data_IF_228018645471
#
_entry.id   IF_228018645471
#
_cell.length_a   1.000
_cell.length_b   1.000
_cell.length_c   1.000
_cell.angle_alpha   90.00
_cell.angle_beta   90.00
_cell.angle_gamma   90.00
#
_symmetry.space_group_name_H-M   'P 1'
#
loop_
_entity.id
_entity.type
_entity.pdbx_description
1 polymer ?
#
# COMPACT_ATOMS: atom_id res chain seq x y z
N UNK A 1 -41.56 66.54 -8.61
CA UNK A 1 -40.44 67.02 -7.59
C UNK A 1 -39.48 65.84 -7.30
N UNK A 2 -38.67 65.55 -8.09
CA UNK A 2 -37.01 66.33 -7.98
C UNK A 2 -36.37 65.63 -7.31
N UNK A 3 -35.25 65.20 -6.82
CA UNK A 3 -34.00 65.35 -7.24
C UNK A 3 -33.30 64.19 -7.48
N UNK A 4 -32.35 64.14 -8.29
CA UNK A 4 -31.19 63.10 -9.02
C UNK A 4 -29.95 63.69 -8.29
N UNK A 5 -29.27 62.32 -7.94
CA UNK A 5 -27.92 62.51 -7.55
C UNK A 5 -26.70 61.89 -7.67
N UNK A 6 -26.05 61.73 -8.98
CA UNK A 6 -25.19 60.34 -9.20
C UNK A 6 -24.03 60.90 -8.41
N UNK A 7 -23.24 59.81 -7.95
CA UNK A 7 -21.60 60.27 -7.55
C UNK A 7 -21.09 59.97 -8.37
N UNK A 8 -19.84 60.99 -8.63
CA UNK A 8 -18.61 61.28 -9.45
C UNK A 8 -17.52 59.91 -9.00
N UNK A 9 -17.00 59.39 -9.98
CA UNK A 9 -15.52 59.19 -9.99
C UNK A 9 -14.70 59.71 -9.38
N UNK A 10 -13.48 59.05 -8.88
CA UNK A 10 -12.42 59.25 -8.79
C UNK A 10 -11.25 59.04 -9.49
N UNK A 11 -10.49 59.64 -10.28
CA UNK A 11 -9.30 60.00 -11.42
C UNK A 11 -8.03 58.90 -10.42
N UNK A 12 -7.50 58.14 -11.66
CA UNK A 12 -6.06 57.81 -11.22
C UNK A 12 -4.74 59.22 -11.22
N UNK A 13 -3.76 58.98 -10.88
CA UNK A 13 -2.47 59.21 -10.46
C UNK A 13 -1.69 58.74 -11.76
N UNK A 14 -1.04 59.47 -12.02
CA UNK A 14 -0.19 59.48 -13.62
C UNK A 14 1.60 58.73 -13.25
N UNK A 15 1.55 57.57 -14.15
CA UNK A 15 3.35 57.65 -14.15
C UNK A 15 3.81 58.67 -14.39
N UNK A 16 5.35 58.31 -13.59
CA UNK A 16 6.85 58.97 -14.01
C UNK A 16 7.57 58.31 -14.25
N UNK A 17 8.41 58.38 -15.19
CA UNK A 17 9.32 57.76 -15.79
C UNK A 17 10.70 58.29 -15.35
N UNK A 18 11.78 57.71 -14.80
CA UNK A 18 13.33 58.74 -14.73
C UNK A 18 13.96 57.10 -14.98
N UNK A 19 14.63 57.56 -16.39
CA UNK A 19 16.31 57.14 -16.96
C UNK A 19 17.09 57.70 -16.33
N UNK A 20 18.27 56.36 -16.56
CA UNK A 20 19.53 56.78 -17.24
C UNK A 20 20.51 55.86 -16.60
N UNK A 21 20.94 54.99 -16.83
CA UNK A 21 22.63 54.60 -16.99
C UNK A 21 23.39 54.54 -16.18
N UNK A 22 24.38 53.15 -15.83
CA UNK A 22 25.83 53.56 -16.16
C UNK A 22 26.14 51.92 -16.66
N UNK A 23 27.19 52.11 -16.95
CA UNK A 23 28.09 51.03 -17.37
C UNK A 23 29.05 50.79 -17.23
N UNK A 24 29.57 49.63 -16.40
CA UNK A 24 30.98 49.34 -15.99
C UNK A 24 31.47 47.69 -15.89
N UNK A 25 31.96 47.43 -17.22
CA UNK A 25 33.07 46.54 -17.34
C UNK A 25 33.48 45.67 -16.29
N UNK A 26 33.63 44.53 -17.39
CA UNK A 26 34.15 42.89 -16.89
C UNK A 26 35.11 42.87 -15.95
N UNK A 27 35.80 42.12 -15.20
CA UNK A 27 36.93 41.33 -14.86
C UNK A 27 36.67 40.79 -13.10
N UNK A 28 37.01 39.29 -12.55
CA UNK A 28 38.39 38.47 -13.09
C UNK A 28 37.38 37.54 -12.53
N UNK A 29 37.94 35.89 -13.63
CA UNK A 29 38.02 34.68 -13.20
C UNK A 29 39.23 34.26 -12.28
N UNK A 30 38.96 33.79 -10.95
CA UNK A 30 39.59 33.36 -9.70
C UNK A 30 39.14 31.83 -9.92
N UNK A 31 39.91 31.08 -10.57
CA UNK A 31 39.91 29.02 -10.45
C UNK A 31 40.76 29.51 -9.16
N UNK A 32 39.81 28.65 -7.95
CA UNK A 32 40.46 27.67 -7.25
C UNK A 32 41.59 27.02 -7.33
N UNK A 33 43.00 26.54 -6.53
CA UNK A 33 44.08 25.73 -6.54
C UNK A 33 43.84 23.65 -6.75
N UNK A 34 44.30 23.29 -7.47
CA UNK A 34 44.33 21.86 -7.59
C UNK A 34 45.55 21.73 -6.22
N UNK A 35 45.46 20.70 -5.30
CA UNK A 35 46.37 20.11 -4.93
C UNK A 35 46.16 19.36 -3.83
N UNK A 36 45.88 17.79 -4.10
CA UNK A 36 45.49 16.80 -2.56
C UNK A 36 45.46 15.16 -3.65
N UNK A 37 46.79 15.15 -3.82
CA UNK A 37 47.09 13.57 -3.89
C UNK A 37 46.73 12.58 -3.00
N UNK A 38 46.04 11.68 -4.04
CA UNK A 38 45.69 10.23 -2.73
C UNK A 38 46.87 9.58 -3.44
N UNK A 39 47.37 9.01 -2.33
CA UNK A 39 48.68 8.00 -2.37
C UNK A 39 47.99 6.52 -2.91
N UNK A 40 48.14 5.48 -4.00
CA UNK A 40 47.95 4.34 -4.25
C UNK A 40 48.27 4.69 -6.25
N UNK A 41 49.09 4.85 -6.81
CA UNK A 41 50.08 4.21 -7.57
C UNK A 41 50.90 3.48 -7.58
N UNK A 42 50.13 1.72 -8.01
CA UNK A 42 51.66 1.41 -7.87
C UNK A 42 50.59 0.19 -9.42
N UNK A 43 51.44 0.02 -10.37
CA UNK A 43 51.86 -0.71 -11.73
C UNK A 43 51.05 -1.55 -11.79
N UNK A 44 50.79 -2.11 -13.36
CA UNK A 44 50.32 -2.72 -14.21
C UNK A 44 51.42 -3.74 -14.34
N UNK A 45 51.10 -5.01 -13.79
CA UNK A 45 51.68 -5.93 -15.10
C UNK A 45 51.19 -7.05 -15.20
N UNK A 46 50.69 -7.69 -16.09
CA UNK A 46 50.74 -9.02 -16.64
C UNK A 46 50.26 -10.05 -16.00
N UNK A 47 49.21 -10.68 -16.94
CA UNK A 47 48.79 -12.21 -17.00
C UNK A 47 49.02 -13.21 -16.13
N UNK A 48 48.41 -13.35 -14.77
CA UNK A 48 47.95 -14.73 -13.76
C UNK A 48 46.57 -15.25 -14.24
N UNK A 49 46.95 -16.56 -14.42
CA UNK A 49 45.51 -17.49 -14.66
C UNK A 49 45.70 -18.25 -13.88
N UNK A 50 44.75 -17.63 -12.90
CA UNK A 50 44.58 -18.49 -11.38
C UNK A 50 44.23 -19.94 -11.99
N UNK A 51 44.92 -20.82 -10.95
CA UNK A 51 45.60 -22.27 -11.44
C UNK A 51 43.95 -22.60 -10.87
N UNK A 52 43.36 -23.82 -11.72
CA UNK A 52 41.48 -23.77 -11.14
C UNK A 52 41.51 -25.23 -9.95
N UNK A 53 43.11 -25.39 -9.51
CA UNK A 53 43.39 -26.12 -8.54
C UNK A 53 43.31 -25.83 -7.01
N UNK A 54 42.92 -24.47 -6.65
CA UNK A 54 43.08 -23.56 -5.58
C UNK A 54 42.34 -23.63 -5.23
N UNK A 55 40.83 -23.28 -6.41
CA UNK A 55 39.33 -23.24 -6.45
C UNK A 55 38.40 -24.87 -5.70
N UNK A 56 39.21 -25.82 -6.07
CA UNK A 56 38.88 -26.84 -5.38
C UNK A 56 38.96 -27.56 -4.13
N UNK A 57 40.33 -26.94 -3.92
CA UNK A 57 40.67 -27.16 -1.70
C UNK A 57 39.66 -26.48 -0.97
N UNK A 58 39.00 -25.02 -1.35
CA UNK A 58 37.94 -23.84 -0.16
C UNK A 58 36.69 -24.60 -0.55
N UNK A 59 36.46 -25.42 -1.25
CA UNK A 59 34.84 -26.39 -1.36
C UNK A 59 34.71 -27.82 -0.58
N UNK A 60 36.13 -28.05 0.20
CA UNK A 60 35.72 -29.65 0.83
C UNK A 60 35.99 -29.47 2.51
N UNK A 61 35.96 -28.12 2.72
CA UNK A 61 36.13 -27.82 4.65
C UNK A 61 34.85 -27.99 5.13
N UNK A 62 33.05 -27.79 4.41
CA UNK A 62 31.88 -27.80 4.58
C UNK A 62 31.17 -28.86 4.62
N UNK A 63 31.83 -30.01 4.78
CA UNK A 63 30.64 -31.29 5.02
C UNK A 63 31.39 -32.52 5.82
N UNK A 64 32.25 -31.77 7.09
CA UNK A 64 32.52 -32.15 8.07
C UNK A 64 31.93 -32.41 9.11
N UNK A 65 30.48 -31.87 9.66
CA UNK A 65 29.63 -32.27 10.75
C UNK A 65 28.40 -32.62 10.38
N UNK A 66 28.16 -33.89 9.87
CA UNK A 66 27.00 -34.22 10.48
C UNK A 66 27.26 -36.44 10.41
N UNK A 67 27.15 -36.75 11.63
CA UNK A 67 27.06 -37.92 12.20
C UNK A 67 27.61 -38.31 13.40
N UNK A 68 26.59 -38.32 13.99
CA UNK A 68 26.60 -39.27 15.66
C UNK A 68 25.85 -38.77 16.68
N UNK A 69 24.47 -39.33 16.87
CA UNK A 69 24.00 -40.05 18.15
C UNK A 69 22.96 -40.60 17.78
N UNK A 70 22.80 -41.90 17.38
CA UNK A 70 22.01 -42.95 17.30
C UNK A 70 22.38 -43.64 18.97
N UNK A 71 21.20 -44.01 19.97
CA UNK A 71 21.26 -45.07 20.83
C UNK A 71 20.44 -44.13 22.20
N UNK A 72 19.94 -44.43 22.95
CA UNK A 72 19.28 -45.46 23.16
C UNK A 72 18.01 -45.59 24.38
N UNK A 73 16.96 -46.26 24.63
CA UNK A 73 15.72 -46.87 24.61
C UNK A 73 15.85 -46.81 26.29
N UNK A 74 15.12 -46.78 27.24
CA UNK A 74 14.69 -47.61 28.48
C UNK A 74 13.29 -46.73 29.24
N UNK A 75 12.65 -47.51 28.98
CA UNK A 75 11.69 -48.09 29.91
C UNK A 75 11.19 -47.31 31.33
N UNK A 76 9.43 -47.44 30.80
CA UNK A 76 8.09 -47.63 32.13
C UNK A 76 7.92 -46.94 33.37
N UNK A 77 6.98 -46.17 33.67
CA UNK A 77 5.74 -46.71 33.45
C UNK A 77 5.44 -45.97 35.32
N UNK A 78 4.08 -45.94 34.90
CA UNK A 78 3.01 -45.56 36.07
C UNK A 78 2.65 -44.53 36.62
N UNK A 79 1.62 -44.14 36.91
CA UNK A 79 0.74 -43.11 37.67
C UNK A 79 -0.32 -42.42 37.20
N UNK A 80 -1.66 -43.20 37.92
CA UNK A 80 -2.62 -42.48 37.25
C UNK A 80 -3.34 -40.62 37.89
N UNK A 81 -4.27 -40.61 36.68
CA UNK A 81 -5.49 -39.56 37.65
C UNK A 81 -5.37 -38.91 37.71
N UNK A 82 -5.32 -37.24 36.70
CA UNK A 82 -6.75 -36.48 37.22
C UNK A 82 -7.61 -36.09 35.78
N UNK A 83 -8.87 -35.97 35.98
CA UNK A 83 -9.07 -35.64 34.52
C UNK A 83 -9.19 -34.39 34.62
N UNK A 84 -8.33 -33.53 33.89
CA UNK A 84 -8.78 -32.15 33.59
C UNK A 84 -8.83 -31.71 32.33
N UNK A 85 -10.14 -31.58 31.55
CA UNK A 85 -10.59 -30.72 30.43
C UNK A 85 -9.82 -29.77 29.69
N UNK A 86 -9.31 -30.51 28.94
CA UNK A 86 -8.25 -30.02 28.05
C UNK A 86 -9.34 -29.10 26.74
N UNK A 87 -9.59 -27.79 26.71
CA UNK A 87 -9.76 -27.60 25.90
C UNK A 87 -8.88 -27.20 24.94
N UNK A 88 -9.01 -28.31 24.03
CA UNK A 88 -8.19 -28.54 22.88
C UNK A 88 -8.16 -26.87 22.35
N UNK A 89 -7.37 -26.12 22.42
CA UNK A 89 -6.69 -25.43 21.64
C UNK A 89 -6.16 -25.48 20.22
N UNK A 90 -7.19 -25.36 18.99
CA UNK A 90 -6.66 -25.86 18.23
C UNK A 90 -5.15 -25.28 17.71
N UNK A 91 -3.89 -26.18 17.75
CA UNK A 91 -3.25 -25.78 17.11
C UNK A 91 -2.98 -25.53 15.27
N UNK A 92 -3.03 -23.78 15.28
CA UNK A 92 -3.31 -23.79 13.68
C UNK A 92 -2.23 -23.65 13.18
N UNK A 93 -1.23 -24.62 13.91
CA UNK A 93 0.21 -24.48 12.77
C UNK A 93 -0.11 -25.59 11.50
N UNK A 94 -0.87 -24.20 10.67
CA UNK A 94 -0.81 -24.24 9.27
C UNK A 94 0.62 -23.91 8.55
N UNK A 95 1.66 -24.80 8.93
CA UNK A 95 3.09 -24.34 8.68
C UNK A 95 3.22 -24.95 7.05
N UNK A 96 2.42 -24.68 6.09
CA UNK A 96 2.54 -24.78 4.64
C UNK A 96 2.96 -22.75 4.85
N UNK A 97 4.11 -22.88 5.03
CA UNK A 97 4.63 -21.72 4.61
C UNK A 97 6.07 -22.34 4.05
N UNK A 98 5.12 -22.51 2.27
CA UNK A 98 5.84 -22.69 1.16
C UNK A 98 5.14 -22.51 0.16
N UNK A 99 5.91 -22.47 -0.75
CA UNK A 99 6.07 -22.01 -2.01
C UNK A 99 4.50 -22.36 -3.54
N UNK A 100 3.85 -23.17 -2.37
CA UNK A 100 2.51 -23.39 -3.28
C UNK A 100 1.32 -22.83 -2.66
N UNK A 101 1.32 -22.08 -1.55
CA UNK A 101 -0.17 -21.48 -1.11
C UNK A 101 -0.70 -20.97 -2.53
N UNK A 102 -2.08 -20.91 -3.00
CA UNK A 102 -2.71 -20.51 -4.20
C UNK A 102 -3.60 -19.78 -3.26
N UNK A 103 -4.09 -18.52 -4.08
CA UNK A 103 -5.17 -17.93 -3.52
C UNK A 103 -5.88 -17.48 -5.06
N UNK A 104 -7.27 -18.15 -5.45
CA UNK A 104 -8.50 -18.46 -6.37
C UNK A 104 -7.94 -16.67 -6.80
N UNK A 105 -7.79 -16.91 -8.17
CA UNK A 105 -7.66 -15.73 -8.96
C UNK A 105 -9.08 -14.82 -9.63
N UNK A 106 -10.04 -16.27 -9.83
CA UNK A 106 -11.06 -16.03 -10.40
C UNK A 106 -12.40 -15.66 -9.28
N UNK A 107 -13.04 -15.31 -9.54
CA UNK A 107 -14.43 -14.79 -8.80
C UNK A 107 -15.49 -13.58 -9.16
N UNK A 108 -16.69 -13.53 -8.21
CA UNK A 108 -17.04 -12.07 -8.53
C UNK A 108 -16.34 -10.92 -7.96
N UNK A 109 -15.51 -11.35 -6.57
CA UNK A 109 -14.89 -9.91 -6.24
C UNK A 109 -13.06 -10.46 -6.89
N UNK A 110 -12.28 -9.43 -6.39
CA UNK A 110 -10.83 -9.69 -6.62
C UNK A 110 -10.55 -10.22 -5.58
N UNK A 111 -9.45 -11.19 -5.72
CA UNK A 111 -8.75 -11.33 -4.85
C UNK A 111 -7.59 -10.44 -3.87
N UNK A 112 -7.35 -10.53 -2.95
CA UNK A 112 -6.65 -9.49 -2.14
C UNK A 112 -7.28 -8.45 -1.83
N UNK A 113 -8.69 -7.98 -1.76
CA UNK A 113 -9.44 -7.22 -1.11
C UNK A 113 -9.95 -7.73 0.35
N UNK A 114 -10.80 -8.84 0.07
CA UNK A 114 -10.68 -9.66 1.69
C UNK A 114 -9.72 -10.87 2.35
N UNK A 115 -8.80 -11.02 1.60
CA UNK A 115 -7.43 -12.06 1.57
C UNK A 115 -7.11 -11.29 3.13
N UNK A 116 -6.82 -12.14 3.76
CA UNK A 116 -5.72 -12.46 5.17
C UNK A 116 -4.62 -11.20 4.40
N UNK A 117 -3.74 -9.92 4.76
CA UNK A 117 -2.77 -9.41 4.60
C UNK A 117 -1.49 -10.58 4.46
N UNK A 118 -0.81 -10.64 2.99
CA UNK A 118 0.21 -11.47 2.98
C UNK A 118 1.62 -10.77 3.40
N UNK A 119 3.00 -10.94 3.80
CA UNK A 119 3.46 -10.57 4.59
C UNK A 119 4.09 -9.48 4.11
N UNK A 120 4.04 -8.92 2.60
CA UNK A 120 4.87 -8.24 1.46
C UNK A 120 3.77 -7.97 0.18
N UNK A 121 3.96 -6.23 -0.07
CA UNK A 121 2.59 -5.57 -0.77
C UNK A 121 3.65 -4.61 -1.53
N UNK A 122 3.26 -4.36 -2.62
CA UNK A 122 3.89 -3.25 -3.51
C UNK A 122 2.36 -2.82 -4.22
N UNK A 123 2.18 -1.26 -4.08
CA UNK A 123 1.50 -0.36 -4.31
C UNK A 123 1.81 0.50 -5.43
N UNK A 124 1.17 0.44 -6.79
CA UNK A 124 2.03 0.99 -7.79
C UNK A 124 0.80 1.82 -8.68
N UNK A 125 0.95 3.01 -9.23
CA UNK A 125 0.51 3.80 -9.85
C UNK A 125 0.82 3.98 -11.46
N UNK A 126 0.25 3.81 -12.68
CA UNK A 126 0.58 3.82 -13.66
C UNK A 126 -0.29 4.89 -14.18
N UNK A 127 0.37 5.75 -15.55
CA UNK A 127 0.00 6.44 -16.77
C UNK A 127 -0.92 5.20 -17.99
N UNK A 128 -1.85 5.41 -18.14
CA UNK A 128 -2.36 4.66 -19.69
C UNK A 128 -1.39 5.42 -20.71
N UNK A 129 -0.83 4.46 -21.51
CA UNK A 129 -0.15 4.81 -22.94
C UNK A 129 -0.70 4.22 -23.82
N UNK A 130 -1.75 3.50 -23.79
CA UNK A 130 -2.60 2.86 -24.98
C UNK A 130 -2.61 4.01 -26.01
N UNK A 131 -3.11 4.10 -27.58
CA UNK A 131 -3.03 5.36 -28.28
C UNK A 131 -4.73 5.13 -28.27
N UNK A 132 -5.66 4.81 -28.54
CA UNK A 132 -6.83 4.39 -28.04
C UNK A 132 -7.88 2.92 -27.51
N UNK A 133 -8.79 3.05 -27.36
CA UNK A 133 -9.56 2.14 -26.78
C UNK A 133 -9.53 0.52 -27.09
N UNK A 134 -8.78 0.28 -28.35
CA UNK A 134 -8.96 -0.98 -28.48
C UNK A 134 -7.18 -1.36 -27.86
N UNK A 135 -6.32 -1.07 -27.78
CA UNK A 135 -5.11 -0.79 -27.03
C UNK A 135 -5.50 -0.80 -25.65
N UNK A 136 -5.94 -0.15 -24.70
CA UNK A 136 -6.59 -0.09 -23.40
C UNK A 136 -6.78 -1.53 -23.27
N UNK A 137 -8.22 -2.03 -23.90
CA UNK A 137 -8.44 -3.54 -24.15
C UNK A 137 -7.46 -4.94 -23.89
N UNK A 138 -6.31 -4.66 -24.88
CA UNK A 138 -5.76 -5.43 -25.10
C UNK A 138 -4.79 -5.60 -23.90
N UNK A 139 -4.71 -4.26 -23.59
CA UNK A 139 -3.85 -4.11 -22.41
C UNK A 139 -4.18 -4.89 -21.11
N UNK A 140 -5.43 -4.34 -20.57
CA UNK A 140 -6.60 -4.80 -19.51
C UNK A 140 -6.28 -6.47 -19.66
N UNK A 141 -6.69 -7.13 -20.77
CA UNK A 141 -5.84 -8.49 -21.42
C UNK A 141 -4.75 -9.19 -20.61
N UNK A 142 -4.13 -8.44 -21.59
CA UNK A 142 -2.77 -8.55 -21.02
C UNK A 142 -2.31 -8.77 -19.59
N UNK A 143 -2.48 -8.27 -18.68
CA UNK A 143 -2.73 -7.64 -17.61
C UNK A 143 -3.20 -8.79 -16.85
N UNK A 144 -4.12 -9.15 -17.03
CA UNK A 144 -5.10 -10.79 -16.87
C UNK A 144 -4.68 -11.69 -17.29
N UNK A 145 -4.39 -12.21 -18.56
CA UNK A 145 -3.08 -12.86 -18.57
C UNK A 145 -2.25 -13.36 -17.65
N UNK A 146 -1.24 -12.50 -17.49
CA UNK A 146 0.25 -12.12 -16.28
C UNK A 146 -0.36 -12.39 -15.27
N UNK A 147 -1.66 -12.25 -14.46
CA UNK A 147 -2.15 -11.67 -12.68
C UNK A 147 -2.61 -13.21 -13.29
N UNK A 148 -3.22 -14.01 -14.03
CA UNK A 148 -3.53 -15.17 -14.07
C UNK A 148 -2.59 -16.79 -14.01
N UNK A 149 -1.07 -15.77 -14.71
CA UNK A 149 -0.43 -17.24 -15.03
C UNK A 149 0.68 -16.83 -13.59
N UNK A 150 0.58 -15.94 -13.09
CA UNK A 150 1.33 -15.39 -11.55
C UNK A 150 0.79 -15.93 -10.29
N UNK A 151 -0.46 -15.70 -10.14
CA UNK A 151 -0.80 -16.20 -9.03
C UNK A 151 -1.69 -17.84 -8.93
N UNK A 152 -1.58 -18.30 -10.10
CA UNK A 152 -1.71 -19.67 -9.69
C UNK A 152 -0.09 -20.44 -9.94
N UNK A 153 0.92 -19.58 -10.59
CA UNK A 153 2.58 -20.39 -10.75
C UNK A 153 2.29 -20.97 -11.84
N UNK A 154 3.55 -21.70 -11.82
CA UNK A 154 4.23 -22.70 -12.74
C UNK A 154 5.10 -22.65 -13.84
N UNK A 155 5.32 -23.21 -14.78
CA UNK A 155 6.70 -23.09 -15.39
C UNK A 155 6.24 -22.20 -16.34
N UNK A 156 7.29 -21.14 -16.95
CA UNK A 156 7.24 -20.05 -17.70
C UNK A 156 7.09 -20.66 -19.17
N UNK A 157 6.82 -20.48 -20.23
CA UNK A 157 6.93 -20.85 -21.38
C UNK A 157 8.33 -20.99 -22.30
N UNK A 158 8.30 -22.02 -22.96
CA UNK A 158 9.86 -22.01 -23.36
C UNK A 158 9.80 -21.07 -24.89
N UNK A 159 10.63 -20.27 -25.23
CA UNK A 159 10.29 -19.02 -26.61
C UNK A 159 11.69 -19.88 -27.58
N UNK A 160 12.88 -20.64 -27.04
CA UNK A 160 13.97 -20.92 -27.49
C UNK A 160 15.18 -20.21 -27.30
N UNK A 161 16.51 -20.48 -27.52
CA UNK A 161 17.60 -20.05 -27.12
C UNK A 161 17.94 -18.70 -27.46
N UNK A 162 17.57 -18.37 -28.99
CA UNK A 162 17.23 -17.34 -30.09
C UNK A 162 16.59 -16.20 -29.22
N UNK A 163 15.56 -16.21 -28.45
CA UNK A 163 14.70 -15.44 -28.30
C UNK A 163 14.89 -15.04 -26.77
N UNK A 164 13.97 -13.12 -26.69
CA UNK A 164 14.18 -13.38 -24.86
C UNK A 164 13.39 -13.84 -23.68
N UNK A 165 14.06 -14.24 -23.23
CA UNK A 165 13.33 -14.97 -22.19
C UNK A 165 11.75 -14.67 -21.82
N UNK A 166 11.08 -16.02 -21.62
CA UNK A 166 9.47 -15.51 -21.16
C UNK A 166 9.55 -14.97 -19.81
N UNK A 167 10.09 -15.70 -19.16
CA UNK A 167 10.40 -15.02 -17.84
C UNK A 167 12.03 -14.60 -17.29
N UNK A 168 12.40 -13.90 -16.06
CA UNK A 168 13.21 -13.21 -15.70
C UNK A 168 14.44 -14.25 -14.91
N UNK A 169 13.28 -15.18 -14.52
CA UNK A 169 14.12 -16.62 -13.98
C UNK A 169 14.92 -16.12 -12.67
N UNK A 170 14.11 -15.24 -11.98
CA UNK A 170 14.59 -14.49 -10.49
C UNK A 170 13.82 -15.19 -9.19
N UNK A 171 12.94 -16.00 -9.70
CA UNK A 171 12.35 -17.03 -8.60
C UNK A 171 13.00 -18.92 -9.30
N UNK A 172 13.66 -18.53 -10.01
CA UNK A 172 13.98 -20.03 -10.67
C UNK A 172 13.22 -20.36 -11.63
N UNK A 173 13.37 -22.11 -12.03
CA UNK A 173 12.89 -22.21 -13.54
C UNK A 173 11.19 -22.44 -13.23
N UNK A 174 10.42 -22.60 -11.90
CA UNK A 174 9.37 -22.40 -11.86
C UNK A 174 8.47 -21.31 -11.12
N UNK A 175 8.32 -21.13 -11.65
CA UNK A 175 7.50 -19.89 -10.32
C UNK A 175 6.10 -20.00 -9.60
N UNK A 176 6.71 -19.65 -7.73
CA UNK A 176 5.97 -20.37 -6.71
C UNK A 176 4.51 -19.35 -7.18
N UNK A 177 3.54 -19.75 -6.53
CA UNK A 177 2.09 -19.26 -6.27
C UNK A 177 2.23 -18.39 -4.97
N UNK A 178 3.09 -18.76 -3.96
CA UNK A 178 3.25 -17.34 -2.81
C UNK A 178 2.34 -17.19 -2.53
N UNK A 179 1.29 -17.48 -2.55
CA UNK A 179 -0.17 -16.63 -1.99
C UNK A 179 -0.38 -15.32 -2.49
N UNK A 180 0.04 -15.21 -3.69
CA UNK A 180 0.25 -14.05 -4.75
C UNK A 180 -1.07 -13.68 -5.35
N UNK A 181 -1.67 -11.79 -4.99
CA UNK A 181 -2.37 -11.59 -5.21
C UNK A 181 -2.50 -9.98 -6.07
N UNK A 182 -3.16 -9.76 -7.05
CA UNK A 182 -2.74 -8.73 -7.76
C UNK A 182 -4.39 -8.35 -7.90
N UNK A 183 -4.61 -7.12 -7.73
CA UNK A 183 -5.33 -6.40 -7.26
C UNK A 183 -5.43 -5.31 -8.29
N UNK A 184 -6.35 -4.86 -9.19
CA UNK A 184 -6.06 -4.15 -10.09
C UNK A 184 -7.54 -2.64 -10.14
N UNK A 185 -7.35 -1.63 -9.85
CA UNK A 185 -7.54 -0.88 -9.98
C UNK A 185 -7.67 0.16 -11.01
N UNK A 186 -8.54 1.27 -11.74
CA UNK A 186 -8.90 2.39 -12.32
C UNK A 186 -8.99 3.16 -11.71
N UNK A 187 -8.24 4.89 -11.75
CA UNK A 187 -7.96 6.30 -11.35
C UNK A 187 -9.56 6.87 -12.00
N UNK A 188 -9.29 8.24 -11.79
CA UNK A 188 -10.52 9.42 -12.36
C UNK A 188 -10.01 9.47 -13.84
N UNK A 189 -8.64 9.60 -13.43
CA UNK A 189 -8.29 10.13 -15.22
C UNK A 189 -8.28 9.21 -16.31
N UNK A 190 -8.61 7.78 -16.12
CA UNK A 190 -9.00 6.81 -16.78
C UNK A 190 -10.00 7.06 -18.32
N UNK A 191 -10.97 8.12 -17.02
CA UNK A 191 -12.31 8.37 -17.54
C UNK A 191 -12.92 9.72 -18.53
N UNK A 192 -11.41 10.20 -18.86
CA UNK A 192 -10.96 11.57 -19.94
C UNK A 192 -11.41 11.11 -21.24
N UNK A 193 -11.56 12.05 -21.57
CA UNK A 193 -11.22 11.96 -23.93
C UNK A 193 -10.74 10.78 -24.25
N UNK A 194 -9.99 10.37 -23.60
CA UNK A 194 -9.02 9.49 -25.33
C UNK A 194 -9.51 8.05 -25.01
N UNK A 195 -10.44 7.53 -24.51
CA UNK A 195 -10.64 6.17 -24.66
C UNK A 195 -12.09 5.95 -25.00
N UNK A 196 -12.92 7.12 -24.69
CA UNK A 196 -14.76 7.01 -24.90
C UNK A 196 -15.04 6.69 -23.69
N UNK A 197 -14.53 6.42 -21.99
CA UNK A 197 -15.44 6.20 -21.29
C UNK A 197 -15.86 6.74 -20.54
N UNK A 198 -15.52 7.92 -20.34
CA UNK A 198 -16.38 9.24 -19.48
C UNK A 198 -17.56 8.89 -18.85
N UNK A 199 -18.80 8.20 -19.45
CA UNK A 199 -19.98 7.93 -19.62
C UNK A 199 -20.05 6.21 -18.14
N UNK A 200 -18.58 5.83 -18.71
CA UNK A 200 -18.66 4.69 -17.85
C UNK A 200 -18.00 4.77 -16.09
N UNK A 201 -17.13 6.14 -15.80
CA UNK A 201 -16.90 6.46 -14.70
C UNK A 201 -17.34 5.67 -13.43
N UNK A 202 -17.02 5.34 -12.13
CA UNK A 202 -17.97 4.98 -11.09
C UNK A 202 -18.36 6.42 -10.10
N UNK A 203 -19.76 6.84 -9.92
CA UNK A 203 -20.02 7.84 -9.42
C UNK A 203 -19.46 8.77 -8.27
N UNK A 204 -18.51 7.71 -7.51
CA UNK A 204 -17.83 8.36 -6.52
C UNK A 204 -16.50 8.75 -6.22
N UNK A 205 -16.11 8.00 -7.93
CA UNK A 205 -14.37 8.08 -8.75
C UNK A 205 -14.45 9.15 -8.97
N UNK A 206 -13.39 9.84 -7.88
CA UNK A 206 -12.64 11.38 -8.37
C UNK A 206 -11.05 11.28 -8.25
N UNK A 207 -9.96 12.55 -8.54
CA UNK A 207 -8.71 12.54 -7.95
C UNK A 207 -9.47 12.82 -6.34
N UNK A 208 -8.09 11.91 -5.93
CA UNK A 208 -7.96 12.63 -4.22
C UNK A 208 -8.00 13.67 -4.11
N UNK A 209 -9.42 13.92 -2.61
CA UNK A 209 -9.18 14.94 -2.06
C UNK A 209 -7.48 15.76 -1.18
N UNK A 210 -7.50 16.59 -0.71
CA UNK A 210 -6.60 16.74 -0.43
C UNK A 210 -7.08 17.39 1.00
N UNK A 211 -6.64 17.08 2.38
CA UNK A 211 -6.88 17.46 3.59
C UNK A 211 -5.97 18.60 3.68
N UNK A 212 -6.51 18.96 4.86
CA UNK A 212 -5.53 20.52 5.06
C UNK A 212 -3.99 20.29 6.26
N UNK A 213 -4.06 18.78 6.54
CA UNK A 213 -2.79 18.56 6.90
C UNK A 213 -1.69 17.18 6.22
N UNK A 214 -2.35 17.46 4.72
CA UNK A 214 -1.56 16.95 3.96
C UNK A 214 -0.66 17.76 3.47
N UNK A 215 0.66 17.18 2.97
CA UNK A 215 1.61 17.74 2.12
C UNK A 215 1.89 16.90 0.81
N UNK A 216 1.11 17.44 -0.19
CA UNK A 216 0.60 16.63 -1.24
C UNK A 216 0.60 17.93 -2.29
N UNK A 217 0.99 18.94 -1.96
CA UNK A 217 1.45 20.24 -3.03
C UNK A 217 2.59 19.98 -3.54
N UNK A 218 2.75 20.33 -5.32
CA UNK A 218 3.62 19.67 -6.16
C UNK A 218 4.31 17.81 -6.22
N UNK A 219 3.61 16.90 -5.18
CA UNK A 219 3.95 15.70 -5.12
C UNK A 219 3.24 15.26 -6.60
N UNK A 220 4.42 14.39 -6.89
CA UNK A 220 4.12 13.45 -8.36
C UNK A 220 3.80 11.99 -7.71
N UNK A 221 3.81 11.35 -6.80
CA UNK A 221 3.19 10.59 -5.92
C UNK A 221 1.68 10.63 -5.94
N UNK A 222 0.54 11.03 -6.98
CA UNK A 222 -0.44 11.08 -6.65
C UNK A 222 -1.70 10.69 -7.76
N UNK A 223 -2.59 10.08 -7.39
CA UNK A 223 -3.38 10.03 -8.63
C UNK A 223 -2.45 8.53 -9.36
N UNK A 224 -3.09 8.73 -11.16
CA UNK A 224 -2.57 7.82 -11.97
C UNK A 224 -3.89 7.09 -12.25
N UNK A 225 -3.87 7.10 -13.51
CA UNK A 225 -5.20 5.91 -14.95
C UNK A 225 -5.52 4.34 -14.06
N UNK A 226 -4.18 3.79 -13.72
CA UNK A 226 -4.32 2.44 -13.44
C UNK A 226 -3.37 2.14 -11.78
N UNK A 227 -3.98 1.21 -11.01
CA UNK A 227 -3.55 0.99 -9.91
C UNK A 227 -3.36 -0.40 -9.84
N UNK A 228 -2.27 -1.22 -9.09
CA UNK A 228 -2.02 -2.66 -8.89
C UNK A 228 -1.39 -2.91 -7.60
N UNK A 229 -2.13 -3.27 -6.60
CA UNK A 229 -1.70 -4.00 -5.22
C UNK A 229 -1.30 -5.26 -5.60
N UNK A 230 -0.25 -5.83 -5.53
CA UNK A 230 0.23 -6.63 -5.55
C UNK A 230 1.03 -7.46 -4.08
N UNK A 231 0.46 -8.33 -3.19
CA UNK A 231 0.84 -8.80 -2.15
C UNK A 231 1.46 -10.32 -2.25
N UNK A 232 2.27 -10.98 -2.05
CA UNK A 232 2.34 -11.94 -1.49
C UNK A 232 3.51 -12.39 -0.05
N UNK A 233 3.69 -13.58 0.39
CA UNK A 233 4.53 -14.12 1.29
C UNK A 233 5.61 -13.83 1.15
N UNK A 234 6.58 -13.69 0.25
CA UNK A 234 7.85 -13.21 0.58
C UNK A 234 7.90 -12.12 -0.71
N UNK A 235 9.13 -11.14 -0.57
CA UNK A 235 9.57 -9.63 -1.41
C UNK A 235 9.50 -9.53 -2.57
N UNK A 236 9.99 -11.22 -2.87
CA UNK A 236 11.27 -11.35 -4.56
C UNK A 236 9.80 -11.65 -5.12
N UNK A 237 8.78 -12.28 -5.02
CA UNK A 237 7.71 -12.60 -5.37
C UNK A 237 6.77 -11.43 -5.98
N UNK A 238 6.64 -10.81 -4.94
CA UNK A 238 6.18 -9.37 -5.03
C UNK A 238 6.94 -8.61 -6.61
N UNK A 239 8.17 -8.42 -6.30
CA UNK A 239 9.17 -7.42 -7.22
C UNK A 239 8.88 -8.50 -8.46
N UNK A 240 9.30 -9.56 -8.61
CA UNK A 240 9.05 -10.31 -9.81
C UNK A 240 7.65 -10.19 -10.71
N UNK A 241 6.49 -10.59 -9.87
CA UNK A 241 4.91 -10.07 -9.96
C UNK A 241 5.05 -8.74 -10.73
N UNK A 242 5.79 -7.80 -10.59
CA UNK A 242 5.74 -6.63 -10.93
C UNK A 242 6.44 -6.06 -11.92
N UNK A 243 7.40 -7.19 -11.87
CA UNK A 243 8.24 -7.06 -13.16
C UNK A 243 8.21 -7.51 -14.32
N UNK A 244 7.32 -8.44 -14.20
CA UNK A 244 6.84 -9.42 -15.34
C UNK A 244 5.86 -8.36 -16.11
N UNK A 245 4.62 -8.16 -15.38
CA UNK A 245 3.51 -7.39 -15.88
C UNK A 245 4.21 -6.25 -16.12
N UNK A 246 5.01 -5.11 -15.57
CA UNK A 246 5.78 -4.20 -16.51
C UNK A 246 6.47 -4.74 -17.74
N UNK A 247 7.00 -5.77 -18.08
CA UNK A 247 7.56 -6.07 -19.30
C UNK A 247 6.42 -6.22 -20.41
N UNK A 248 5.49 -7.02 -19.78
CA UNK A 248 4.63 -7.65 -20.91
C UNK A 248 3.50 -6.18 -21.51
N UNK A 249 3.09 -5.20 -20.38
CA UNK A 249 2.71 -4.07 -20.72
C UNK A 249 3.68 -3.00 -21.44
N UNK A 250 4.59 -3.07 -21.32
CA UNK A 250 5.66 -2.33 -22.04
C UNK A 250 5.18 -1.35 -23.32
N UNK A 251 4.84 -0.79 -23.31
CA UNK A 251 4.50 1.10 -24.34
C UNK A 251 2.72 1.11 -24.39
N UNK A 252 2.15 0.02 -23.45
CA UNK A 252 0.67 0.37 -23.33
C UNK A 252 0.34 1.35 -21.49
N UNK A 253 1.41 1.07 -20.95
CA UNK A 253 1.69 2.05 -19.79
C UNK A 253 2.65 2.34 -18.97
N UNK A 254 2.96 3.60 -18.16
CA UNK A 254 4.05 3.90 -17.79
C UNK A 254 4.01 4.09 -16.17
N UNK A 255 4.70 3.59 -15.49
CA UNK A 255 4.90 3.96 -13.97
C UNK A 255 4.77 4.92 -13.47
N UNK A 256 3.87 5.52 -12.80
CA UNK A 256 3.64 6.98 -12.39
C UNK A 256 4.81 6.91 -10.57
N UNK A 257 4.27 6.32 -9.50
CA UNK A 257 4.61 6.19 -8.44
C UNK A 257 4.41 4.59 -7.64
N UNK A 258 4.82 4.41 -7.07
CA UNK A 258 5.45 3.02 -5.90
C UNK A 258 5.62 3.40 -4.83
N UNK A 259 5.25 2.59 -3.92
CA UNK A 259 5.64 2.14 -2.32
C UNK A 259 5.53 0.53 -2.13
N UNK A 260 6.29 0.16 -2.14
CA UNK A 260 6.58 -0.84 -1.21
C UNK A 260 6.09 -1.07 0.34
N UNK A 261 5.91 -2.29 0.77
CA UNK A 261 5.38 -2.41 2.04
C UNK A 261 5.67 -3.61 2.58
N UNK A 262 5.45 -3.87 3.81
CA UNK A 262 5.67 -4.97 4.36
C UNK A 262 4.86 -5.01 6.10
N UNK A 263 4.45 -6.45 6.72
CA UNK A 263 3.94 -6.25 7.54
C UNK A 263 4.82 -6.37 8.93
N UNK A 264 4.63 -6.26 9.77
CA UNK A 264 5.15 -5.88 10.87
C UNK A 264 4.63 -7.60 11.58
N UNK A 265 5.32 -8.73 11.79
CA UNK A 265 5.23 -9.70 12.72
C UNK A 265 4.46 -9.87 14.01
N UNK A 266 3.01 -10.05 13.82
CA UNK A 266 2.27 -9.75 15.75
C UNK A 266 2.86 -10.21 17.01
N UNK A 267 3.19 -8.96 17.73
CA UNK A 267 3.90 -9.38 19.21
C UNK A 267 3.35 -8.21 20.05
N UNK A 268 2.88 -9.41 21.32
CA UNK A 268 3.16 -10.67 21.36
C UNK A 268 2.45 -11.92 20.75
N UNK A 269 1.31 -11.23 20.14
CA UNK A 269 -0.41 -11.79 19.47
C UNK A 269 -0.82 -10.72 18.79
N UNK A 270 -2.11 -11.25 18.08
CA UNK A 270 -2.99 -10.52 17.75
C UNK A 270 -2.72 -9.44 16.09
N UNK A 271 -3.00 -7.95 16.34
CA UNK A 271 -2.51 -7.64 14.79
C UNK A 271 -0.95 -7.15 15.05
N UNK A 272 -0.86 -6.68 14.12
CA UNK A 272 0.68 -5.91 13.43
C UNK A 272 0.70 -4.44 14.06
N UNK A 273 1.88 -4.47 14.25
CA UNK A 273 2.47 -2.66 14.68
C UNK A 273 2.61 -2.13 13.55
N UNK A 274 1.94 -0.73 13.45
CA UNK A 274 2.78 0.43 12.46
C UNK A 274 3.51 0.81 12.88
N UNK A 275 4.65 1.74 12.20
CA UNK A 275 5.97 2.37 12.94
C UNK A 275 5.67 3.43 13.96
N UNK A 276 4.51 3.56 14.63
CA UNK A 276 4.23 4.38 15.83
C UNK A 276 4.40 3.40 17.04
N UNK A 277 4.72 2.38 16.67
CA UNK A 277 4.54 1.24 17.54
C UNK A 277 3.33 0.79 18.05
N UNK A 278 1.83 1.48 18.07
CA UNK A 278 0.56 0.47 18.04
C UNK A 278 0.06 -0.49 16.90
N UNK A 279 -0.65 -0.68 17.47
CA UNK A 279 -1.50 -2.36 16.96
C UNK A 279 -2.36 -1.50 15.63
N UNK A 280 -2.75 -2.12 14.57
CA UNK A 280 -3.15 -1.53 13.33
C UNK A 280 -4.27 -2.56 13.17
N UNK A 281 -5.18 -2.30 12.62
CA UNK A 281 -6.31 -3.22 12.00
C UNK A 281 -7.07 -3.53 12.82
N UNK A 282 -7.12 -3.37 13.92
CA UNK A 282 -8.29 -4.10 14.90
C UNK A 282 -9.66 -3.68 14.87
N UNK A 283 -9.94 -2.61 14.33
CA UNK A 283 -11.65 -2.10 14.15
C UNK A 283 -11.93 -2.11 12.47
N UNK A 284 -11.60 -3.15 11.77
CA UNK A 284 -11.74 -3.32 10.69
C UNK A 284 -13.03 -4.44 10.60
N UNK A 285 -14.17 -4.04 9.71
CA UNK A 285 -14.86 -5.39 9.50
C UNK A 285 -15.00 -6.81 9.44
N UNK A 286 -15.77 -7.25 9.76
CA UNK A 286 -15.32 -8.71 9.78
C UNK A 286 -15.90 -9.29 8.42
N UNK A 287 -14.44 -9.58 7.73
CA UNK A 287 -14.55 -10.22 6.30
C UNK A 287 -15.60 -11.44 5.84
N UNK A 288 -15.69 -12.13 6.87
CA UNK A 288 -16.34 -13.36 7.03
C UNK A 288 -17.95 -13.25 7.51
N UNK A 289 -18.26 -12.13 7.53
CA UNK A 289 -19.83 -11.51 7.78
C UNK A 289 -20.32 -11.08 6.41
N UNK A 290 -20.81 -11.96 5.23
CA UNK A 290 -21.27 -11.53 4.06
C UNK A 290 -22.10 -10.05 4.06
N UNK A 291 -23.10 -10.21 5.30
CA UNK A 291 -23.84 -8.78 5.18
C UNK A 291 -23.24 -7.87 5.58
N UNK A 292 -22.04 -7.62 5.95
CA UNK A 292 -21.21 -6.64 6.54
C UNK A 292 -20.08 -6.26 4.91
N UNK A 293 -19.65 -6.78 5.16
CA UNK A 293 -19.18 -6.87 3.38
C UNK A 293 -19.77 -6.35 2.27
N UNK A 294 -21.17 -6.59 2.71
CA UNK A 294 -22.14 -6.39 1.53
C UNK A 294 -22.25 -4.75 1.53
N UNK A 295 -22.76 -4.44 2.61
CA UNK A 295 -22.98 -3.13 3.15
C UNK A 295 -21.80 -1.79 2.93
N UNK A 296 -20.74 -2.57 3.30
CA UNK A 296 -19.48 -1.91 3.68
C UNK A 296 -18.55 -1.86 2.77
N UNK A 297 -17.90 -2.77 1.67
CA UNK A 297 -17.11 -2.86 0.91
C UNK A 297 -17.40 -3.08 -0.37
N UNK A 298 -18.46 -3.48 -0.69
CA UNK A 298 -18.60 -4.34 -2.63
C UNK A 298 -19.74 -2.98 -3.29
N UNK A 299 -19.07 -2.44 -4.21
CA UNK A 299 -19.79 -1.20 -5.13
C UNK A 299 -20.98 -2.45 -5.08
N UNK A 300 -22.64 -2.09 -5.54
CA UNK A 300 -23.60 -2.37 -6.12
C UNK A 300 -24.35 -1.92 -7.41
N UNK A 301 -24.13 -2.31 -8.51
CA UNK A 301 -24.61 -1.47 -9.84
C UNK A 301 -25.97 -1.12 -9.62
N UNK A 302 -25.94 0.30 -10.20
CA UNK A 302 -27.44 0.57 -9.95
C UNK A 302 -27.82 1.50 -8.62
N UNK A 303 -27.18 0.79 -7.38
CA UNK A 303 -27.40 1.13 -6.22
C UNK A 303 -26.70 2.59 -6.57
N UNK A 304 -27.58 4.22 -5.96
CA UNK A 304 -26.97 5.09 -5.46
C UNK A 304 -26.70 5.71 -6.80
N UNK A 305 -27.13 5.53 -8.36
CA UNK A 305 -26.86 5.79 -9.63
C UNK A 305 -25.61 4.86 -10.09
N UNK A 306 -24.63 4.21 -9.31
CA UNK A 306 -23.85 3.45 -9.51
C UNK A 306 -23.52 2.37 -11.30
N UNK A 307 -22.41 2.60 -11.50
CA UNK A 307 -22.81 2.04 -12.93
C UNK A 307 -22.68 0.30 -12.90
N UNK A 308 -23.19 0.41 -13.75
CA UNK A 308 -23.63 -1.80 -13.64
C UNK A 308 -23.23 -2.60 -13.07
N UNK A 309 -21.75 -2.53 -14.30
CA UNK A 309 -20.49 -2.69 -14.57
C UNK A 309 -19.44 -2.94 -13.10
N UNK A 310 -20.06 -2.15 -12.11
CA UNK A 310 -18.95 -1.95 -11.17
C UNK A 310 -19.86 -2.90 -9.95
N UNK A 311 -20.62 -3.68 -10.15
CA UNK A 311 -21.08 -4.75 -9.30
C UNK A 311 -19.85 -5.36 -9.17
N UNK A 312 -19.97 -5.38 -8.12
CA UNK A 312 -18.85 -6.29 -6.60
C UNK A 312 -17.69 -5.95 -7.26
N UNK A 313 -17.46 -4.49 -7.46
CA UNK A 313 -15.76 -3.74 -7.49
C UNK A 313 -16.22 -3.35 -5.83
N UNK A 314 -14.68 -2.16 -5.50
CA UNK A 314 -14.35 -1.26 -4.41
C UNK A 314 -13.97 -0.21 -4.61
N UNK A 315 -14.45 0.77 -4.07
CA UNK A 315 -13.43 2.27 -3.98
C UNK A 315 -12.29 1.92 -2.89
N UNK A 316 -11.11 1.99 -3.64
CA UNK A 316 -9.72 1.73 -2.69
C UNK A 316 -9.01 3.28 -2.52
N UNK A 317 -9.13 3.38 -1.75
CA UNK A 317 -8.26 4.84 -1.18
C UNK A 317 -6.46 3.84 -0.97
N UNK A 318 -5.42 4.78 -1.32
CA UNK A 318 -4.62 4.66 -1.10
C UNK A 318 -3.61 5.91 -1.20
N UNK A 319 -3.00 5.98 0.67
CA UNK A 319 -2.29 7.06 1.21
C UNK A 319 -1.43 6.42 2.22
N UNK A 320 0.19 7.42 1.00
CA UNK A 320 1.85 7.64 1.72
C UNK A 320 1.23 8.08 2.14
N UNK A 321 1.54 7.95 3.74
CA UNK A 321 1.68 8.24 5.05
C UNK A 321 2.71 8.10 5.70
N UNK A 322 3.58 9.50 5.66
CA UNK A 322 4.63 9.32 6.25
C UNK A 322 4.49 9.66 7.96
N UNK A 323 5.75 8.69 8.98
CA UNK A 323 5.63 9.37 10.09
C UNK A 323 6.59 9.42 10.14
N UNK A 324 6.68 11.09 11.16
CA UNK A 324 7.68 11.90 12.31
C UNK A 324 8.55 10.92 13.40
N UNK A 325 9.17 9.69 13.07
CA UNK A 325 9.17 8.76 14.11
C UNK A 325 9.97 9.51 15.18
N UNK A 326 11.13 10.33 15.24
CA UNK A 326 11.96 11.33 15.51
C UNK A 326 11.50 12.05 16.82
N UNK A 327 10.01 12.83 16.32
CA UNK A 327 9.51 13.77 17.27
C UNK A 327 8.37 12.62 18.27
N UNK A 328 7.73 11.42 17.18
CA UNK A 328 7.21 11.00 18.13
C UNK A 328 7.71 10.04 19.73
N UNK A 329 8.81 9.67 19.26
CA UNK A 329 10.02 9.08 19.93
C UNK A 329 10.13 10.48 21.34
N UNK A 330 9.70 11.29 21.33
CA UNK A 330 9.76 12.48 22.56
C UNK A 330 8.80 12.48 23.30
N UNK A 331 7.52 11.44 22.80
CA UNK A 331 6.56 12.32 23.15
C UNK A 331 6.56 11.04 23.97
N UNK A 332 5.84 11.27 25.75
CA UNK A 332 5.86 10.32 26.80
C UNK A 332 4.61 9.23 26.33
N UNK A 333 5.08 8.29 26.85
CA UNK A 333 3.93 6.82 26.83
C UNK A 333 2.29 7.37 27.23
N UNK A 334 2.18 7.98 28.00
CA UNK A 334 0.81 8.46 28.29
C UNK A 334 -0.02 9.39 27.15
N UNK A 335 1.31 10.02 27.25
CA UNK A 335 0.41 11.38 25.35
C UNK A 335 -0.05 10.49 24.47
N UNK A 336 0.97 9.41 24.06
CA UNK A 336 0.96 8.70 23.04
C UNK A 336 -0.04 7.42 23.55
N UNK A 337 -0.70 7.17 24.48
CA UNK A 337 -1.82 6.11 24.60
C UNK A 337 -2.94 6.90 24.16
N UNK A 338 -3.32 7.95 24.93
CA UNK A 338 -3.97 9.43 25.15
C UNK A 338 -4.28 9.85 23.76
N UNK A 339 -3.41 9.82 22.47
CA UNK A 339 -3.94 10.82 21.88
C UNK A 339 -4.08 9.28 20.46
N UNK A 340 -3.92 8.01 20.84
CA UNK A 340 -4.26 7.38 19.92
C UNK A 340 -5.85 6.57 20.70
N UNK A 341 -5.67 6.72 22.20
CA UNK A 341 -6.92 5.80 23.10
C UNK A 341 -6.74 4.55 23.26
N UNK A 342 -5.61 3.58 22.58
CA UNK A 342 -5.11 2.45 23.51
C UNK A 342 -4.07 2.50 23.96
N UNK A 343 -3.80 0.93 25.05
CA UNK A 343 -2.89 0.75 25.31
C UNK A 343 -1.85 0.61 24.16
N UNK A 344 0.10 0.97 24.17
CA UNK A 344 0.67 0.84 23.38
C UNK A 344 1.21 -1.18 23.35
N UNK A 345 1.19 -1.30 24.68
CA UNK A 345 1.86 -2.88 24.83
C UNK A 345 0.56 -3.95 24.37
N UNK A 346 -0.42 -3.62 24.75
CA UNK A 346 -1.65 -4.93 24.62
C UNK A 346 -2.36 -4.13 23.15
N UNK A 347 -2.46 -3.27 22.71
CA UNK A 347 -3.53 -2.34 22.02
C UNK A 347 -5.17 -2.65 22.36
N UNK A 348 -5.03 -2.91 23.46
CA UNK A 348 -6.50 -2.70 24.39
C UNK A 348 -7.16 -1.67 24.42
N UNK A 349 -8.17 -0.89 23.88
CA UNK A 349 -8.89 0.73 24.52
C UNK A 349 -8.16 0.90 25.91
N UNK A 350 -8.26 2.32 26.03
CA UNK A 350 -8.18 2.78 27.55
C UNK A 350 -9.21 2.44 28.42
N UNK A 351 -10.24 2.32 27.77
CA UNK A 351 -11.46 1.42 28.77
C UNK A 351 -11.68 -0.16 28.30
N UNK A 352 -10.78 -0.37 27.97
CA UNK A 352 -10.52 -2.21 27.84
C UNK A 352 -9.55 -2.60 28.88
N UNK A 353 -9.23 -4.28 28.25
CA UNK A 353 -8.27 -4.90 29.04
C UNK A 353 -7.39 -5.69 28.00
N UNK A 354 -8.15 -5.99 27.08
CA UNK A 354 -8.09 -6.76 25.62
C UNK A 354 -7.96 -6.04 24.60
N UNK A 355 -6.82 -6.62 23.30
CA UNK A 355 -7.06 -5.80 22.17
C UNK A 355 -8.07 -5.29 21.74
N UNK A 356 -9.23 -6.89 21.55
CA UNK A 356 -10.18 -6.73 20.62
C UNK A 356 -11.69 -6.09 21.34
N UNK A 357 -11.30 -5.84 23.03
CA UNK A 357 -12.61 -4.76 23.71
C UNK A 357 -12.88 -3.88 22.90
N UNK A 358 -14.35 -3.77 22.92
CA UNK A 358 -14.99 -2.58 22.23
C UNK A 358 -14.80 -1.34 23.22
N UNK A 359 -14.26 -0.52 23.17
CA UNK A 359 -14.30 0.91 23.59
C UNK A 359 -15.19 1.46 24.05
N UNK A 360 -15.75 1.60 25.35
CA UNK A 360 -16.69 2.55 25.71
C UNK A 360 -17.90 3.74 26.11
N UNK A 361 -17.39 4.57 25.00
CA UNK A 361 -17.48 5.83 24.70
C UNK A 361 -19.11 5.94 25.26
N UNK A 362 -19.83 5.70 25.41
CA UNK A 362 -21.03 5.74 26.11
C UNK A 362 -21.33 6.09 27.81
N UNK A 363 -20.55 5.12 28.48
CA UNK A 363 -19.79 5.25 29.62
C UNK A 363 -18.69 6.36 30.04
N UNK A 364 -18.50 6.92 28.98
CA UNK A 364 -17.71 8.66 28.98
C UNK A 364 -17.74 9.11 28.20
N UNK A 365 -19.19 9.65 28.10
CA UNK A 365 -19.11 11.17 27.69
C UNK A 365 -18.35 12.03 27.52
N UNK A 366 -17.66 12.39 28.80
CA UNK A 366 -16.90 13.65 28.95
C UNK A 366 -15.36 13.02 28.42
N UNK A 367 -15.23 12.25 27.97
CA UNK A 367 -13.63 11.89 27.69
C UNK A 367 -12.58 11.96 28.51
N UNK A 368 -12.90 11.05 29.67
CA UNK A 368 -12.11 11.04 31.27
C UNK A 368 -11.34 9.75 30.47
N UNK A 369 -11.54 8.89 30.31
CA UNK A 369 -10.76 7.78 30.29
C UNK A 369 -10.12 7.82 28.26
N UNK A 370 -10.74 8.04 27.70
CA UNK A 370 -10.58 8.12 26.43
C UNK A 370 -10.66 9.44 25.44
N UNK A 371 -9.78 10.45 25.37
CA UNK A 371 -10.09 11.65 24.87
C UNK A 371 -11.33 11.50 24.09
N UNK A 372 -11.89 13.01 23.75
CA UNK A 372 -12.80 12.95 23.19
C UNK A 372 -11.92 13.49 21.15
N UNK A 373 -10.56 13.66 21.46
CA UNK A 373 -9.93 14.18 20.47
C UNK A 373 -8.97 13.12 20.28
N UNK A 374 -9.15 11.34 20.80
CA UNK A 374 -8.56 10.01 20.70
C UNK A 374 -8.29 9.43 19.39
N UNK A 375 -7.53 9.54 18.22
CA UNK A 375 -7.69 8.98 17.24
C UNK A 375 -9.05 7.99 16.98
N UNK A 376 -8.94 6.84 17.88
CA UNK A 376 -10.22 5.68 17.42
C UNK A 376 -11.48 6.39 17.95
N UNK A 377 -11.45 7.20 18.59
CA UNK A 377 -13.07 7.38 19.22
C UNK A 377 -13.20 8.68 17.78
N UNK A 378 -12.62 9.67 17.29
CA UNK A 378 -12.78 10.32 16.34
C UNK A 378 -12.38 9.32 14.88
N UNK A 379 -12.17 8.37 14.42
CA UNK A 379 -12.17 7.13 13.63
C UNK A 379 -13.59 6.82 13.38
N UNK A 380 -13.62 6.14 14.78
CA UNK A 380 -15.06 5.03 14.60
C UNK A 380 -15.86 5.85 15.99
N UNK A 381 -16.05 6.75 15.85
CA UNK A 381 -17.56 7.09 17.30
C UNK A 381 -18.54 6.08 17.66
N UNK A 382 -18.62 5.00 16.78
CA UNK A 382 -19.49 3.56 17.25
C UNK A 382 -20.94 4.29 17.62
N UNK A 383 -21.59 4.67 16.79
CA UNK A 383 -23.05 5.65 16.58
C UNK A 383 -23.67 4.78 15.59
N UNK A 384 -25.15 4.61 16.00
CA UNK A 384 -26.01 4.13 14.91
C UNK A 384 -25.74 5.62 13.49
N UNK A 385 -25.28 6.36 13.49
CA UNK A 385 -25.15 7.56 12.21
C UNK A 385 -23.66 6.95 11.84
N UNK A 386 -22.96 6.48 12.50
CA UNK A 386 -22.02 6.35 11.75
C UNK A 386 -21.04 5.15 11.90
N UNK A 387 -22.44 3.85 11.86
CA UNK A 387 -22.07 2.16 11.27
C UNK A 387 -21.59 1.91 9.80
N UNK A 388 -22.16 2.87 8.59
CA UNK A 388 -21.56 2.64 7.82
C UNK A 388 -20.93 3.30 7.18
N UNK A 389 -19.79 4.16 7.76
CA UNK A 389 -18.73 4.87 7.86
C UNK A 389 -17.51 4.21 7.96
N UNK A 390 -17.56 2.65 8.33
CA UNK A 390 -16.85 1.76 8.42
C UNK A 390 -15.89 1.51 6.92
N UNK A 391 -14.56 1.31 7.00
CA UNK A 391 -14.11 1.01 6.13
C UNK A 391 -12.59 -0.29 6.56
N UNK A 392 -12.51 -0.95 5.65
CA UNK A 392 -11.58 -1.84 5.53
C UNK A 392 -10.10 -1.67 5.12
N UNK A 393 -9.08 -1.41 6.37
CA UNK A 393 -7.80 -1.19 5.69
C UNK A 393 -7.37 -2.36 5.88
N UNK A 394 -5.83 -2.60 5.47
CA UNK A 394 -5.00 -3.28 4.45
C UNK A 394 -3.69 -2.54 4.64
N UNK A 395 -3.60 -1.68 5.64
CA UNK A 395 -2.32 -0.94 5.34
C UNK A 395 -1.11 -1.48 5.67
N UNK A 396 0.39 -1.89 5.12
CA UNK A 396 1.34 -1.87 5.19
C UNK A 396 2.09 -0.61 5.53
N UNK A 397 3.32 -1.47 6.52
CA UNK A 397 4.42 -0.34 6.74
C UNK A 397 5.83 -0.02 5.84
N UNK A 398 6.32 0.93 5.37
CA UNK A 398 6.84 1.35 4.38
C UNK A 398 8.70 1.77 5.08
N UNK A 399 9.39 1.67 4.51
CA UNK A 399 10.76 2.28 4.57
C UNK A 399 11.61 2.57 3.50
N UNK A 400 11.73 3.48 3.42
CA UNK A 400 12.44 4.71 1.83
C UNK A 400 13.94 4.96 1.96
N UNK A 401 14.64 4.86 3.28
CA UNK A 401 16.04 4.97 3.67
C UNK A 401 15.43 6.41 4.29
N UNK A 402 16.26 7.58 3.98
CA UNK A 402 16.40 8.96 4.75
C UNK A 402 15.76 9.76 3.93
N UNK A 403 15.36 10.61 4.63
CA UNK A 403 15.03 12.48 3.98
C UNK A 403 15.90 12.78 3.76
N UNK A 404 16.24 14.41 3.19
CA UNK A 404 17.27 14.88 2.87
C UNK A 404 17.69 15.86 4.34
N UNK A 405 17.01 15.57 5.31
CA UNK A 405 17.24 16.42 6.79
C UNK A 405 18.20 15.26 7.39
N UNK A 406 18.14 13.77 6.88
CA UNK A 406 18.90 12.69 7.74
C UNK A 406 17.91 12.06 8.42
N UNK A 407 16.24 12.52 8.50
CA UNK A 407 15.68 11.52 9.47
C UNK A 407 14.95 10.60 8.31
N UNK A 408 14.41 9.35 9.05
CA UNK A 408 14.25 8.27 8.85
C UNK A 408 12.68 8.70 7.99
N UNK A 409 12.93 7.95 6.28
CA UNK A 409 11.89 8.13 5.70
C UNK A 409 10.58 6.78 5.78
N UNK A 410 9.79 6.71 6.94
CA UNK A 410 9.41 5.57 7.67
C UNK A 410 7.76 6.05 7.23
N UNK A 411 6.60 4.89 7.32
CA UNK A 411 5.40 5.26 7.47
C UNK A 411 4.74 4.22 7.22
N UNK A 412 3.75 4.92 6.96
CA UNK A 412 2.21 3.61 6.25
C UNK A 412 1.80 3.89 4.79
N UNK A 413 1.96 2.77 4.00
CA UNK A 413 1.19 2.62 3.11
C UNK A 413 -0.42 2.52 3.15
N UNK A 414 -0.85 3.20 3.75
CA UNK A 414 -2.59 3.03 3.86
C UNK A 414 -3.43 2.62 2.75
N UNK A 415 -4.07 1.65 2.71
CA UNK A 415 -4.65 0.90 1.77
C UNK A 415 -6.30 1.13 2.79
N UNK A 416 -7.23 1.21 1.91
CA UNK A 416 -8.48 1.24 2.59
C UNK A 416 -9.53 0.56 1.47
N UNK A 417 -10.54 -0.22 1.89
CA UNK A 417 -11.21 -0.44 1.13
C UNK A 417 -12.82 -0.18 0.94
N UNK A 418 -14.15 0.32 0.78
CA UNK A 418 -15.34 0.70 1.07
C UNK A 418 -16.50 0.56 -0.41
N UNK A 419 -17.14 0.78 0.12
CA UNK A 419 -18.76 0.92 -1.16
C UNK A 419 -18.89 2.50 -1.55
N UNK A 420 -18.33 3.32 -0.52
CA UNK A 420 -18.55 5.01 -1.29
C UNK A 420 -17.15 5.72 -0.18
N UNK A 421 -16.69 6.05 -0.95
CA UNK A 421 -15.28 7.07 -0.79
C UNK A 421 -15.52 8.15 -0.19
N UNK A 422 -17.16 9.17 -0.56
CA UNK A 422 -17.19 9.92 0.15
C UNK A 422 -18.14 9.90 1.67
N UNK A 423 -19.23 8.90 1.63
CA UNK A 423 -19.87 8.16 2.61
C UNK A 423 -19.04 7.86 4.13
N UNK A 424 -17.45 7.13 3.36
CA UNK A 424 -17.04 6.59 4.57
C UNK A 424 -15.85 7.14 4.92
N UNK A 425 -14.56 6.96 3.83
CA UNK A 425 -13.55 7.29 4.32
C UNK A 425 -12.97 8.71 4.22
N UNK A 426 -13.78 9.66 3.54
CA UNK A 426 -14.09 11.15 3.77
C UNK A 426 -14.64 11.82 4.84
N UNK A 427 -15.89 11.29 5.42
CA UNK A 427 -16.74 11.41 6.27
C UNK A 427 -15.46 11.10 7.52
N UNK A 428 -14.70 9.71 7.41
CA UNK A 428 -13.40 9.35 8.68
C UNK A 428 -12.61 10.66 8.89
N UNK A 429 -11.93 10.85 7.58
CA UNK A 429 -10.80 11.52 7.38
C UNK A 429 -11.40 12.77 7.73
N UNK A 430 -12.34 13.42 7.58
CA UNK A 430 -13.00 14.76 8.03
C UNK A 430 -12.41 14.81 9.74
N UNK A 431 -13.42 14.27 10.42
CA UNK A 431 -13.27 14.13 11.84
C UNK A 431 -11.74 13.88 12.24
N UNK A 432 -10.65 13.35 11.42
CA UNK A 432 -9.77 13.58 11.76
C UNK A 432 -8.72 14.50 11.71
N UNK A 433 -8.81 15.63 10.92
CA UNK A 433 -8.08 16.58 10.98
C UNK A 433 -7.38 17.30 11.80
N UNK A 434 -8.66 17.61 12.70
CA UNK A 434 -7.71 18.56 14.40
C UNK A 434 -7.42 17.31 15.42
N UNK A 435 -7.40 16.28 15.20
CA UNK A 435 -6.55 15.15 16.03
C UNK A 435 -5.00 15.64 16.37
N UNK A 436 -5.07 15.30 17.60
CA UNK A 436 -3.52 15.47 18.18
C UNK A 436 -2.65 14.54 17.24
N UNK A 437 -3.03 13.73 16.94
CA UNK A 437 -2.08 12.95 16.31
C UNK A 437 -1.08 13.65 14.81
N UNK A 438 -2.26 14.41 14.14
CA UNK A 438 -1.44 14.98 12.58
C UNK A 438 -0.35 16.00 12.48
N UNK A 439 0.23 16.35 14.22
CA UNK A 439 1.41 16.60 14.08
C UNK A 439 2.60 15.54 13.66
N UNK A 440 2.42 14.24 13.69
CA UNK A 440 3.35 13.21 14.00
C UNK A 440 3.27 12.84 12.64
N UNK A 441 2.08 12.92 12.23
CA UNK A 441 2.00 11.96 10.82
C UNK A 441 2.10 13.06 9.00
N UNK A 442 2.06 13.39 7.85
CA UNK A 442 2.47 13.58 6.81
C UNK A 442 1.89 12.95 5.93
N UNK A 443 0.71 12.99 5.19
CA UNK A 443 0.39 12.66 4.26
C UNK A 443 0.94 13.26 2.89
N UNK A 444 1.82 12.43 2.28
CA UNK A 444 3.03 13.00 0.59
C UNK A 444 2.35 12.40 -0.50
N UNK A 445 1.21 11.03 -0.55
CA UNK A 445 0.71 11.10 -1.37
C UNK A 445 -0.43 9.34 -1.52
N UNK A 446 -0.27 9.10 -2.66
CA UNK A 446 -1.79 7.58 -2.92
C UNK A 446 -2.48 8.18 -3.93
N UNK A 447 -4.23 8.31 -4.05
CA UNK A 447 -4.61 8.32 -5.33
C UNK A 447 -6.31 7.09 -4.53
N UNK A 448 -7.09 7.75 -4.92
CA UNK A 448 -8.70 7.03 -5.30
C UNK A 448 -8.48 6.00 -6.42
N UNK A 449 -8.86 5.05 -5.98
CA UNK A 449 -9.02 4.37 -7.36
C UNK A 449 -10.57 3.67 -7.03
N UNK A 450 -10.90 2.77 -8.31
CA UNK A 450 -11.74 1.68 -7.98
C UNK A 450 -11.61 0.13 -8.35
N UNK A 451 -10.83 -0.80 -7.33
CA UNK A 451 -10.67 -1.78 -7.66
C UNK A 451 -12.14 -2.32 -8.53
N UNK A 452 -11.67 -2.90 -9.66
CA UNK A 452 -12.44 -3.45 -10.65
C UNK A 452 -13.50 -4.85 -10.07
N UNK A 453 -14.50 -5.05 -10.61
CA UNK A 453 -14.71 -6.42 -10.01
C UNK A 453 -14.12 -7.70 -10.54
N UNK A 454 -14.42 -8.60 -9.96
CA UNK A 454 -13.73 -9.68 -9.99
C UNK A 454 -13.64 -10.34 -11.65
N UNK A 455 -12.59 -11.17 -12.25
CA UNK A 455 -12.75 -12.15 -13.27
C UNK A 455 -13.38 -12.87 -12.82
N UNK A 456 -14.32 -13.35 -13.93
CA UNK A 456 -15.21 -14.52 -13.64
C UNK A 456 -14.58 -15.97 -13.77
N UNK A 457 -13.82 -15.86 -14.69
CA UNK A 457 -13.77 -16.99 -15.72
C UNK A 457 -12.08 -17.07 -16.76
N UNK A 458 -11.70 -18.15 -17.26
CA UNK A 458 -10.97 -17.89 -18.03
C UNK A 458 -11.23 -16.98 -19.61
N UNK A 459 -12.34 -16.82 -19.73
CA UNK A 459 -12.88 -16.02 -20.99
C UNK A 459 -12.65 -14.52 -20.82
N UNK A 460 -12.67 -13.91 -19.10
CA UNK A 460 -13.36 -13.10 -18.51
C UNK A 460 -11.94 -12.05 -18.72
N UNK A 461 -11.85 -11.36 -18.07
CA UNK A 461 -10.62 -9.81 -18.27
C UNK A 461 -11.04 -9.29 -17.13
N UNK A 462 -10.05 -8.15 -16.72
CA UNK A 462 -10.06 -7.19 -15.65
C UNK A 462 -10.66 -6.21 -16.96
N UNK A 463 -11.57 -5.54 -16.50
CA UNK A 463 -12.80 -4.43 -16.77
C UNK A 463 -13.61 -4.77 -17.90
N UNK A 464 -13.61 -6.23 -18.26
CA UNK A 464 -14.80 -6.29 -19.39
C UNK A 464 -15.89 -5.48 -19.38
N UNK A 465 -16.57 -5.43 -18.18
CA UNK A 465 -17.71 -4.74 -18.17
C UNK A 465 -17.56 -3.17 -18.25
N UNK A 466 -16.62 -2.95 -18.07
CA UNK A 466 -16.02 -1.49 -18.59
C UNK A 466 -16.07 -1.04 -19.56
N UNK A 467 -15.54 -2.12 -20.23
CA UNK A 467 -15.90 -1.97 -21.83
C UNK A 467 -16.81 -2.72 -22.72
N UNK A 468 -17.71 -2.75 -22.09
CA UNK A 468 -18.93 -4.00 -22.74
C UNK A 468 -19.28 -2.01 -23.54
N UNK A 469 -20.19 -2.19 -24.36
CA UNK A 469 -20.95 -1.82 -25.35
C UNK A 469 -22.42 -1.00 -24.54
#
# INVERSE_FOLDING_TARGET
MSESNEPTEPTEPTAETESAEDVATAEDVATPPSTGSCPFSGATDAAGLVDSATLHAALRRRSFLRGAAVGAAGVAAVGAGVAGATVAMADDSDSTTGSGRVIPFHGANQSGILTKPQAFATFVSFNATAANRAELVDLFQTITTRARFLTAGGTPGDLGLASPPADSDTLGPVVPADGLTITVGVGASLFDDRYGLASRKPVKLAPMQVFPNDDMVGSTERDGDISLQICADHQDTVMHALRDIAKHTRGGMQGLWKVDGFQSVPRPSGTQRNQLGFKDGIANPDVNDTTETDALIWAHGGLRGEQQWAEGGSYQVIRIIRMLVEFWDRVSLNEQELMIGRRRDTGAPLSGTAEFDTPEYANDPMGNVIPLTAHIRLANPRTNATYDQQILRRGYNYERGFDINGNLEVGLAFCAYQQDVTRQFEAVQTRLIDEPLVDYISPIGGGYFFALPGVRDSSDHFGSGMFAA
#
